data_IF_355214198599
#
_entry.id   IF_355214198599
#
_cell.length_a   1.000
_cell.length_b   1.000
_cell.length_c   1.000
_cell.angle_alpha   90.00
_cell.angle_beta   90.00
_cell.angle_gamma   90.00
#
_symmetry.space_group_name_H-M   'P 1'
#
loop_
_entity.id
_entity.type
_entity.pdbx_description
1 polymer ?
#
# COMPACT_ATOMS: atom_id res chain seq x y z
N UNK A 1 -7.04 -4.20 -34.97
CA UNK A 1 -6.04 -3.84 -35.27
C UNK A 1 -5.94 -2.41 -36.05
N UNK A 2 -6.02 -1.16 -35.49
CA UNK A 2 -6.02 -0.55 -36.15
C UNK A 2 -4.55 0.37 -37.13
N UNK A 3 -4.03 -0.08 -37.89
CA UNK A 3 -2.77 0.14 -38.69
C UNK A 3 -3.52 0.65 -39.62
N UNK A 4 -2.66 2.00 -39.90
CA UNK A 4 -2.72 2.54 -41.11
C UNK A 4 -2.58 1.99 -42.08
N UNK A 5 -3.11 1.90 -43.38
CA UNK A 5 -2.96 0.75 -44.81
C UNK A 5 -1.49 1.29 -45.60
N UNK A 6 -0.91 0.02 -45.57
CA UNK A 6 0.57 0.83 -45.55
C UNK A 6 1.37 0.26 -44.94
N UNK A 7 1.36 0.36 -43.71
CA UNK A 7 2.36 0.07 -42.86
C UNK A 7 2.54 -1.10 -42.55
N UNK A 8 3.81 -2.18 -42.61
CA UNK A 8 4.11 -3.60 -42.17
C UNK A 8 4.80 -3.11 -40.48
N UNK A 9 3.81 -3.67 -39.80
CA UNK A 9 4.53 -4.02 -38.10
C UNK A 9 5.24 -5.08 -37.82
N UNK A 10 6.39 -4.97 -37.06
CA UNK A 10 6.85 -6.08 -36.86
C UNK A 10 6.93 -6.65 -35.62
N UNK A 11 6.29 -6.05 -34.68
CA UNK A 11 6.36 -6.34 -32.98
C UNK A 11 4.56 -5.32 -32.85
N UNK A 12 4.07 -5.91 -31.94
CA UNK A 12 3.05 -4.86 -31.07
C UNK A 12 3.47 -5.40 -29.80
N UNK A 13 2.97 -4.05 -28.60
CA UNK A 13 2.70 -4.39 -26.96
C UNK A 13 1.88 -5.28 -26.77
N UNK A 14 2.47 -5.79 -25.91
CA UNK A 14 1.69 -6.86 -25.19
C UNK A 14 0.50 -6.41 -24.41
N UNK A 15 0.16 -5.52 -23.86
CA UNK A 15 -0.63 -4.69 -23.25
C UNK A 15 -0.56 -3.15 -22.87
N UNK A 16 -1.13 -2.36 -22.69
CA UNK A 16 -1.19 -0.88 -22.59
C UNK A 16 -0.32 -0.36 -21.26
N UNK A 17 -0.71 -1.19 -20.50
CA UNK A 17 -0.06 -1.27 -18.83
C UNK A 17 0.85 -1.64 -18.84
N UNK A 18 1.61 -2.50 -19.79
CA UNK A 18 3.25 -3.24 -19.61
C UNK A 18 4.84 -2.57 -19.29
N UNK A 19 3.65 -1.38 -19.61
CA UNK A 19 5.21 -0.02 -19.80
C UNK A 19 5.37 0.44 -17.99
N UNK A 20 4.13 0.04 -17.11
CA UNK A 20 4.30 0.44 -15.85
C UNK A 20 5.20 -0.29 -15.09
N UNK A 21 5.47 0.07 -13.73
CA UNK A 21 5.93 -0.46 -12.81
C UNK A 21 5.19 -1.61 -11.94
N UNK A 22 4.93 -1.99 -11.26
CA UNK A 22 4.44 -3.06 -10.24
C UNK A 22 3.20 -1.58 -9.42
N UNK A 23 3.92 -0.75 -8.71
CA UNK A 23 3.53 -0.08 -7.99
C UNK A 23 2.33 1.00 -8.69
N UNK A 24 3.02 1.35 -10.09
CA UNK A 24 2.33 2.29 -10.76
C UNK A 24 0.65 1.71 -11.15
N UNK A 25 0.78 0.18 -11.63
CA UNK A 25 -0.44 -0.05 -12.04
C UNK A 25 -1.16 -0.60 -10.49
N UNK A 26 -0.93 -0.78 -9.66
CA UNK A 26 -1.70 -1.00 -8.19
C UNK A 26 -2.72 0.61 -8.33
N UNK A 27 -2.26 1.66 -9.10
CA UNK A 27 -3.18 2.54 -9.25
C UNK A 27 -4.69 2.88 -10.04
N UNK A 28 -5.96 2.61 -9.60
CA UNK A 28 -7.41 2.48 -10.32
C UNK A 28 -7.37 3.63 -11.05
N UNK A 29 -7.70 3.51 -12.27
CA UNK A 29 -7.94 4.58 -13.58
C UNK A 29 -7.32 5.40 -13.10
N UNK A 30 -5.58 5.49 -13.40
CA UNK A 30 -4.36 6.30 -13.48
C UNK A 30 -4.61 7.12 -14.83
N UNK A 31 -5.36 6.36 -15.69
CA UNK A 31 -5.31 7.82 -16.97
C UNK A 31 -6.23 8.46 -16.76
N UNK A 32 -7.05 8.58 -15.50
CA UNK A 32 -7.80 9.81 -14.79
C UNK A 32 -7.63 10.82 -14.12
N UNK A 33 -6.26 10.21 -13.69
CA UNK A 33 -5.19 11.24 -13.23
C UNK A 33 -4.38 12.00 -13.64
N UNK A 34 -4.17 13.56 -13.33
CA UNK A 34 -2.66 14.26 -13.40
C UNK A 34 -1.74 13.21 -13.18
N UNK A 35 -0.44 13.39 -14.14
CA UNK A 35 0.50 12.43 -14.38
C UNK A 35 1.77 12.45 -12.99
N UNK A 36 1.69 14.16 -12.11
CA UNK A 36 2.20 13.94 -10.95
C UNK A 36 1.39 13.61 -10.06
N UNK A 37 0.17 13.24 -9.82
CA UNK A 37 -0.02 12.44 -8.67
C UNK A 37 -0.20 11.03 -8.60
N UNK A 38 -0.29 10.72 -9.75
CA UNK A 38 -0.14 8.99 -9.85
C UNK A 38 1.45 8.88 -9.58
N UNK A 39 2.73 9.71 -9.33
CA UNK A 39 3.79 9.54 -9.13
C UNK A 39 3.89 10.04 -7.61
N UNK A 40 2.69 10.66 -7.68
CA UNK A 40 2.96 11.13 -5.58
C UNK A 40 2.47 9.39 -5.00
N UNK A 41 1.11 8.96 -5.48
CA UNK A 41 1.13 7.53 -4.52
C UNK A 41 1.75 6.63 -4.87
N UNK A 42 2.72 6.16 -5.95
CA UNK A 42 3.84 5.44 -5.85
C UNK A 42 4.88 5.74 -4.81
N UNK A 43 4.92 6.58 -4.48
CA UNK A 43 5.79 6.77 -3.23
C UNK A 43 5.26 6.40 -2.05
N UNK A 44 4.10 7.46 -1.67
CA UNK A 44 3.26 6.81 -1.10
C UNK A 44 2.91 5.69 -0.59
N UNK A 45 2.41 4.89 -1.58
CA UNK A 45 2.51 3.52 -1.54
C UNK A 45 3.57 2.36 -0.68
N UNK A 46 4.88 3.19 -1.13
CA UNK A 46 6.14 2.24 0.14
C UNK A 46 5.78 2.39 1.48
N UNK A 47 5.59 3.58 1.52
CA UNK A 47 5.31 4.09 3.22
C UNK A 47 3.71 3.41 4.04
N UNK A 48 2.90 2.90 2.89
CA UNK A 48 1.55 1.92 3.00
C UNK A 48 2.39 0.82 4.48
N UNK A 49 1.40 0.69 5.69
CA UNK A 49 0.96 -0.52 6.19
C UNK A 49 0.09 -1.57 5.57
N UNK A 50 0.71 -2.31 5.97
CA UNK A 50 -0.21 -4.06 5.16
C UNK A 50 -0.27 -4.99 6.06
N UNK A 51 0.24 -6.68 5.19
CA UNK A 51 0.37 -7.38 5.45
C UNK A 51 1.72 -7.57 5.44
N UNK A 52 2.49 -7.73 5.94
CA UNK A 52 4.32 -7.26 5.11
C UNK A 52 4.52 -8.42 4.72
N UNK A 53 4.68 -9.57 5.20
CA UNK A 53 4.90 -11.16 5.41
C UNK A 53 4.10 -12.06 6.06
N UNK A 54 3.50 -13.39 5.84
CA UNK A 54 2.94 -14.34 6.56
C UNK A 54 4.00 -14.88 7.61
N UNK A 55 4.50 -14.99 7.47
CA UNK A 55 5.90 -15.92 8.67
C UNK A 55 6.04 -15.01 9.16
N UNK A 56 5.44 -13.30 9.86
CA UNK A 56 5.81 -12.39 10.85
C UNK A 56 6.11 -13.38 12.54
N UNK A 57 4.33 -14.16 12.62
CA UNK A 57 4.91 -14.97 14.10
C UNK A 57 6.01 -15.31 14.12
N UNK A 58 6.95 -16.07 13.33
CA UNK A 58 8.24 -16.70 13.25
C UNK A 58 9.37 -16.57 12.82
N UNK A 59 9.30 -14.69 12.38
CA UNK A 59 10.63 -14.04 12.16
C UNK A 59 10.81 -13.03 12.97
N UNK A 60 12.30 -12.34 13.06
CA UNK A 60 12.37 -11.76 13.76
C UNK A 60 13.12 -10.80 13.07
N UNK A 61 12.01 -9.30 12.70
CA UNK A 61 12.37 -8.25 11.93
C UNK A 61 12.50 -7.32 13.13
N UNK A 62 13.83 -6.18 13.21
CA UNK A 62 14.19 -5.51 14.21
C UNK A 62 12.78 -4.36 13.98
N UNK A 63 12.36 -3.87 13.17
CA UNK A 63 10.89 -2.80 13.10
C UNK A 63 10.01 -3.51 12.34
N UNK A 64 8.83 -4.35 12.82
CA UNK A 64 7.79 -4.54 11.88
C UNK A 64 6.46 -3.81 12.00
N UNK A 65 5.81 -3.58 10.81
CA UNK A 65 4.12 -2.76 10.79
C UNK A 65 3.37 -3.69 10.27
N UNK A 66 2.35 -3.65 10.53
CA UNK A 66 0.98 -4.73 10.83
C UNK A 66 -0.13 -3.84 11.01
N UNK A 67 -1.13 -4.17 9.84
CA UNK A 67 -2.30 -3.54 9.96
C UNK A 67 -3.58 -4.54 10.40
N UNK A 68 -4.14 -4.48 11.40
CA UNK A 68 -4.91 -5.47 12.34
C UNK A 68 -5.96 -5.90 11.55
N UNK A 69 -6.55 -5.29 10.63
CA UNK A 69 -7.64 -5.43 10.11
C UNK A 69 -7.89 -5.37 9.13
N UNK A 70 -6.63 -5.63 7.74
CA UNK A 70 -6.63 -5.16 6.33
C UNK A 70 -8.04 -5.62 5.45
N UNK A 71 -8.06 -5.08 4.34
CA UNK A 71 -9.04 -5.32 3.63
C UNK A 71 -8.82 -5.68 1.91
N UNK A 72 -9.48 -6.36 1.17
CA UNK A 72 -8.86 -6.47 -0.61
C UNK A 72 -9.80 -4.77 -0.87
N UNK A 73 -8.91 -3.81 -1.73
CA UNK A 73 -10.16 -2.83 -2.18
C UNK A 73 -11.09 -3.16 -2.97
N UNK A 74 -12.04 -2.45 -2.71
CA UNK A 74 -13.14 -2.90 -3.76
C UNK A 74 -12.67 -2.27 -5.02
N UNK A 75 -12.47 -1.33 -5.54
CA UNK A 75 -11.44 -0.84 -6.93
C UNK A 75 -10.47 -1.75 -7.15
N UNK A 76 -10.35 -2.60 -8.18
CA UNK A 76 -9.04 -3.60 -8.57
C UNK A 76 -8.75 -3.64 -9.56
N UNK A 77 -7.16 -3.15 -10.14
CA UNK A 77 -6.95 -3.33 -11.33
C UNK A 77 -6.90 -5.02 -11.69
N UNK A 78 -6.25 -5.43 -12.58
CA UNK A 78 -5.71 -6.64 -13.64
C UNK A 78 -5.17 -7.21 -12.86
N UNK A 79 -3.65 -6.43 -12.52
CA UNK A 79 -2.67 -6.50 -12.42
C UNK A 79 -2.61 -6.98 -10.84
N UNK A 80 -3.30 -6.17 -9.78
CA UNK A 80 -3.21 -6.53 -8.67
C UNK A 80 -4.60 -7.87 -8.43
N UNK A 81 -4.89 -8.45 -9.14
CA UNK A 81 -5.05 -9.97 -8.95
C UNK A 81 -4.29 -10.95 -9.64
N UNK A 82 -3.58 -10.09 -10.57
CA UNK A 82 -2.30 -11.13 -11.11
C UNK A 82 -2.09 -11.59 -10.45
N UNK A 83 -1.06 -10.67 -9.41
CA UNK A 83 0.36 -10.78 -8.30
C UNK A 83 -0.46 -11.20 -7.07
N UNK A 84 -1.53 -11.79 -6.88
CA UNK A 84 -2.07 -11.84 -5.82
C UNK A 84 -1.99 -11.22 -4.34
N UNK A 85 -1.80 -9.51 -4.76
CA UNK A 85 -2.06 -9.36 -3.57
C UNK A 85 -3.02 -8.61 -2.43
N UNK A 86 -4.25 -9.83 -2.44
CA UNK A 86 -4.53 -10.07 -1.73
C UNK A 86 -4.41 -10.82 -0.31
N UNK A 87 -3.28 -11.58 -0.79
CA UNK A 87 -2.83 -12.12 0.15
C UNK A 87 -1.66 -10.92 1.07
N UNK A 88 -1.25 -10.10 0.46
CA UNK A 88 -0.29 -8.86 1.03
C UNK A 88 -1.15 -7.92 1.70
N UNK A 89 -2.63 -7.53 1.77
CA UNK A 89 -3.29 -6.85 2.02
C UNK A 89 -2.58 -5.54 2.77
N UNK A 90 -3.23 -4.53 2.20
CA UNK A 90 -2.43 -3.18 2.05
C UNK A 90 -3.44 -1.82 2.29
N UNK A 91 -4.16 -2.11 3.70
CA UNK A 91 -4.75 -0.88 3.72
C UNK A 91 -6.14 -1.35 4.23
N UNK A 92 -7.33 -0.56 4.13
CA UNK A 92 -8.92 -0.67 4.32
C UNK A 92 -9.70 0.05 3.39
N UNK A 93 -11.19 -0.68 3.56
CA UNK A 93 -11.88 0.15 2.93
C UNK A 93 -12.78 1.22 3.95
N UNK A 94 -12.73 2.80 3.56
CA UNK A 94 -13.17 3.55 4.04
C UNK A 94 -14.17 3.82 3.42
N UNK A 95 -16.08 4.60 4.39
CA UNK A 95 -16.50 5.87 3.83
C UNK A 95 -16.49 6.76 3.83
N UNK A 96 -16.08 7.06 2.60
CA UNK A 96 -15.43 9.43 2.41
C UNK A 96 -16.58 9.88 2.21
N UNK A 97 -17.09 10.90 2.89
CA UNK A 97 -17.85 11.95 2.54
C UNK A 97 -16.97 13.01 2.22
N UNK A 98 -17.38 13.75 1.27
CA UNK A 98 -16.79 15.30 0.28
C UNK A 98 -17.55 16.06 0.91
N UNK A 99 -17.65 16.82 2.08
CA UNK A 99 -17.93 17.99 2.08
C UNK A 99 -17.42 19.04 3.15
N UNK A 100 -17.50 20.00 3.03
CA UNK A 100 -17.06 21.15 3.93
C UNK A 100 -17.82 20.95 5.35
N UNK A 101 -17.17 20.99 6.33
CA UNK A 101 -17.45 20.44 8.17
C UNK A 101 -16.84 21.23 9.07
N UNK A 102 -17.52 22.01 9.98
CA UNK A 102 -16.56 22.24 11.26
C UNK A 102 -15.51 23.31 11.17
N UNK A 103 -14.65 23.10 9.33
CA UNK A 103 -13.53 23.45 9.53
C UNK A 103 -12.48 23.34 10.25
N UNK A 104 -12.27 22.07 10.49
CA UNK A 104 -11.06 21.35 11.02
C UNK A 104 -11.06 20.27 10.18
N UNK A 105 -11.83 20.60 8.49
CA UNK A 105 -11.11 19.87 7.34
C UNK A 105 -10.61 20.62 6.34
N UNK A 106 -9.33 21.42 6.63
CA UNK A 106 -8.76 22.73 6.31
C UNK A 106 -7.21 21.85 6.28
N UNK A 107 -6.76 22.50 4.78
CA UNK A 107 -5.48 22.51 4.68
C UNK A 107 -5.04 20.79 4.71
N UNK A 108 -5.09 20.09 3.89
CA UNK A 108 -5.29 18.68 3.76
C UNK A 108 -5.51 17.76 5.09
N UNK A 109 -6.29 18.34 6.15
CA UNK A 109 -6.56 17.91 7.44
C UNK A 109 -7.81 16.71 6.88
N UNK A 110 -8.28 15.77 8.26
CA UNK A 110 -9.50 14.82 7.82
C UNK A 110 -10.11 14.72 9.03
N UNK A 111 -11.31 14.78 8.77
CA UNK A 111 -12.18 14.29 10.30
C UNK A 111 -12.34 12.88 10.40
N UNK A 112 -12.12 12.36 11.32
CA UNK A 112 -11.72 10.67 11.22
C UNK A 112 -13.41 10.45 12.39
N UNK A 113 -14.47 9.13 11.63
CA UNK A 113 -15.11 8.92 12.64
C UNK A 113 -14.69 8.06 14.34
N UNK A 114 -14.88 8.49 15.60
CA UNK A 114 -14.49 8.69 16.90
C UNK A 114 -14.85 7.05 16.48
N UNK A 115 -16.21 6.74 16.80
CA UNK A 115 -16.11 5.13 16.91
C UNK A 115 -15.72 4.31 16.41
N UNK A 116 -15.76 4.47 15.14
CA UNK A 116 -15.04 3.59 13.59
C UNK A 116 -13.65 3.52 14.37
N UNK A 117 -12.92 4.64 14.81
CA UNK A 117 -11.39 4.34 15.07
C UNK A 117 -11.39 2.85 16.79
N UNK A 118 -12.19 3.73 17.33
CA UNK A 118 -12.14 2.82 18.71
C UNK A 118 -12.81 1.60 18.35
N UNK A 119 -13.24 1.22 16.93
CA UNK A 119 -13.58 0.08 16.56
C UNK A 119 -12.50 -0.83 15.95
N UNK A 120 -11.09 -0.27 15.99
CA UNK A 120 -10.30 -0.86 15.03
C UNK A 120 -10.01 -0.40 13.19
N UNK A 121 -10.94 0.62 13.24
CA UNK A 121 -10.83 1.40 11.76
C UNK A 121 -8.59 1.75 11.65
N UNK A 122 -8.17 1.44 11.02
CA UNK A 122 -6.60 1.43 10.94
C UNK A 122 -5.93 0.77 12.00
N UNK A 123 -5.99 0.39 12.80
CA UNK A 123 -5.65 -0.07 14.34
C UNK A 123 -4.03 -0.99 13.39
N UNK A 124 -3.25 -0.32 14.11
CA UNK A 124 -1.65 -1.29 13.75
C UNK A 124 -0.78 -1.73 14.92
N UNK A 125 0.08 -2.53 15.04
CA UNK A 125 0.67 -2.96 15.64
C UNK A 125 2.10 -2.89 15.31
N UNK A 126 3.12 -2.49 16.04
CA UNK A 126 4.42 -2.62 15.73
C UNK A 126 5.13 -3.28 16.39
N UNK A 127 5.95 -4.32 15.76
CA UNK A 127 7.28 -5.29 16.50
C UNK A 127 8.40 -4.89 16.48
N UNK A 128 8.72 -5.07 17.70
CA UNK A 128 10.27 -4.39 17.86
C UNK A 128 11.41 -5.73 18.40
N UNK A 129 12.43 -6.18 17.78
CA UNK A 129 13.15 -7.22 18.12
C UNK A 129 14.39 -6.72 18.30
N UNK A 130 14.73 -6.55 19.95
CA UNK A 130 16.21 -6.21 20.08
C UNK A 130 17.05 -7.69 20.40
N UNK A 131 18.18 -7.62 19.87
CA UNK A 131 19.23 -9.02 19.70
C UNK A 131 19.97 -8.91 21.20
N UNK A 132 20.34 -9.47 22.24
CA UNK A 132 21.20 -8.73 23.32
C UNK A 132 22.32 -9.65 23.23
N UNK A 133 23.46 -9.78 23.72
CA UNK A 133 24.86 -10.28 23.62
C UNK A 133 25.38 -10.54 24.89
N UNK A 134 24.63 -11.66 25.63
CA UNK A 134 24.65 -11.77 27.12
C UNK A 134 26.38 -11.73 27.67
N UNK A 135 27.28 -12.22 26.62
CA UNK A 135 28.57 -12.09 26.50
C UNK A 135 29.51 -10.58 27.35
N UNK A 136 28.65 -9.83 26.35
CA UNK A 136 28.79 -8.15 26.74
C UNK A 136 28.26 -7.49 28.25
N UNK A 137 26.89 -7.91 28.34
CA UNK A 137 26.11 -7.67 29.51
C UNK A 137 26.42 -8.49 31.08
N UNK A 138 27.32 -9.09 31.24
CA UNK A 138 28.02 -10.32 32.22
C UNK A 138 28.85 -9.08 32.77
N UNK A 139 29.64 -8.10 31.58
CA UNK A 139 31.31 -7.71 31.92
C UNK A 139 32.18 -8.66 32.05
N UNK A 140 33.26 -8.67 31.19
CA UNK A 140 34.54 -9.28 31.19
C UNK A 140 34.73 -9.57 33.16
N UNK A 141 34.58 -10.78 33.20
CA UNK A 141 34.74 -11.34 34.12
C UNK A 141 36.37 -11.32 34.17
N UNK A 142 37.22 -10.75 34.49
CA UNK A 142 38.28 -10.84 34.68
C UNK A 142 38.83 -11.90 36.19
#
# INVERSE_FOLDING_TARGET
>A
AGGSPGLQFTHKETGPTAMFSMLATLTPWSDYNQSPRNMYQCQMAKQTMGTPLLAHPHRLDNKLYRIQTPQSPLSRTNIYKEYEMDEYPAGTNAVVAVLSYTGYDMEDAMMVNKSSMERGLAHASMYKCETIDLAKEKGDTK
#
